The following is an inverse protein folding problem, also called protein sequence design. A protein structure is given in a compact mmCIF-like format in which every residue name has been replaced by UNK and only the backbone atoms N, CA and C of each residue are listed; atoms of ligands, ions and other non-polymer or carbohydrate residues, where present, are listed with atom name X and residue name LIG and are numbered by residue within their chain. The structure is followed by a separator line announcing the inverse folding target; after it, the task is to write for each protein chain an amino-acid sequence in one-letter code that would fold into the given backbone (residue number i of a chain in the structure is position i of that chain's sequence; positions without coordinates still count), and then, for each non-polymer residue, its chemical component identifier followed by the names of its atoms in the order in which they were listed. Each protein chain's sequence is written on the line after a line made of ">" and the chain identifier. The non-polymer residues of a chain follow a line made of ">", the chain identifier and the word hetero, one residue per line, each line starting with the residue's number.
data_IF_457127295174
#
_entry.id   IF_457127295174
#
_cell.length_a   1.000
_cell.length_b   1.000
_cell.length_c   1.000
_cell.angle_alpha   90.00
_cell.angle_beta   90.00
_cell.angle_gamma   90.00
#
_symmetry.space_group_name_H-M   'P 1'
#
loop_
_entity.id
_entity.type
_entity.pdbx_description
1 polymer ?
#
# COMPACT_ATOMS: atom_id res chain seq x y z
N UNK A 1 14.85 17.99 2.86
CA UNK A 1 13.70 17.93 3.07
C UNK A 1 12.86 17.45 2.04
N UNK A 2 12.92 16.30 1.64
CA UNK A 2 12.21 15.66 0.65
C UNK A 2 10.69 15.85 0.00
N UNK A 3 10.86 16.67 -0.42
CA UNK A 3 9.39 16.81 -1.11
C UNK A 3 8.75 15.34 -2.10
N UNK A 4 7.61 15.09 -1.17
CA UNK A 4 7.11 13.75 -1.52
C UNK A 4 5.41 14.23 -1.81
N UNK A 5 5.78 14.43 -3.64
CA UNK A 5 3.97 14.42 -4.24
C UNK A 5 4.37 13.43 -5.32
N UNK A 6 4.17 12.70 -6.01
CA UNK A 6 3.52 12.34 -7.20
C UNK A 6 2.30 12.97 -8.40
N UNK A 7 3.01 13.91 -8.74
CA UNK A 7 2.30 14.85 -9.69
C UNK A 7 2.92 14.47 -11.18
N UNK A 8 1.62 14.06 -11.82
CA UNK A 8 2.05 13.33 -12.83
C UNK A 8 0.82 13.33 -13.66
N UNK A 9 0.75 12.65 -15.09
CA UNK A 9 -0.20 12.51 -15.59
C UNK A 9 0.36 11.33 -16.53
N UNK A 10 -0.60 10.34 -16.65
CA UNK A 10 -0.78 9.39 -17.97
C UNK A 10 -0.88 9.53 -19.44
N UNK A 11 0.27 10.04 -20.57
CA UNK A 11 -0.11 10.09 -22.08
C UNK A 11 0.22 9.29 -22.76
N UNK A 12 -0.64 8.71 -23.39
CA UNK A 12 0.14 7.49 -24.49
C UNK A 12 1.15 6.46 -24.44
N UNK A 13 0.55 5.91 -22.90
CA UNK A 13 1.52 4.88 -21.93
C UNK A 13 2.67 5.91 -21.44
N UNK A 14 2.87 6.82 -21.24
CA UNK A 14 4.45 7.83 -20.86
C UNK A 14 3.72 8.17 -19.57
N UNK A 15 3.89 8.22 -19.05
CA UNK A 15 3.73 8.91 -17.22
C UNK A 15 4.82 10.58 -17.41
N UNK A 16 3.97 11.48 -17.64
CA UNK A 16 4.32 12.58 -17.59
C UNK A 16 4.89 13.31 -15.90
N UNK A 17 5.79 13.27 -15.53
CA UNK A 17 6.32 14.14 -14.56
C UNK A 17 5.77 15.52 -14.52
N UNK A 18 5.17 16.23 -13.68
CA UNK A 18 4.99 17.63 -13.61
C UNK A 18 6.05 18.76 -13.01
N UNK A 19 6.67 17.09 -11.87
CA UNK A 19 7.98 18.07 -11.06
C UNK A 19 9.28 17.45 -11.99
N UNK A 20 9.85 18.93 -12.32
CA UNK A 20 11.17 19.04 -13.24
C UNK A 20 11.55 18.21 -12.17
N UNK A 21 12.81 17.38 -12.55
CA UNK A 21 14.16 16.46 -12.01
C UNK A 21 13.69 16.09 -10.77
N UNK A 22 12.61 14.86 -10.86
CA UNK A 22 12.81 14.10 -9.82
C UNK A 22 13.68 13.22 -8.84
N UNK A 23 14.10 13.57 -7.83
CA UNK A 23 15.37 12.99 -6.98
C UNK A 23 15.13 11.63 -6.87
N UNK A 24 14.56 10.52 -7.03
CA UNK A 24 14.01 9.33 -6.61
C UNK A 24 14.43 8.40 -7.58
N UNK A 25 15.68 8.05 -7.75
CA UNK A 25 16.06 7.18 -8.78
C UNK A 25 15.59 6.09 -8.50
N UNK A 26 14.47 6.00 -9.94
CA UNK A 26 13.86 4.40 -9.69
C UNK A 26 14.26 3.12 -9.67
N UNK A 27 15.51 3.00 -8.84
CA UNK A 27 15.87 1.64 -8.93
C UNK A 27 15.53 0.82 -7.48
N UNK A 28 15.30 -1.26 -7.68
CA UNK A 28 14.68 -1.41 -6.86
C UNK A 28 15.55 -1.40 -5.66
N UNK A 29 16.86 -1.18 -5.95
CA UNK A 29 17.66 -1.31 -4.50
C UNK A 29 17.18 -0.20 -3.65
N UNK A 30 17.05 1.29 -4.34
CA UNK A 30 16.79 2.10 -3.44
C UNK A 30 15.50 2.27 -2.97
N UNK A 31 14.70 1.83 -3.61
CA UNK A 31 12.79 1.51 -3.05
C UNK A 31 13.51 0.18 -1.57
N UNK A 32 14.31 -0.31 -1.80
CA UNK A 32 14.50 -1.35 -0.59
C UNK A 32 14.88 -0.77 0.71
N UNK A 33 16.55 -0.03 0.04
CA UNK A 33 16.97 0.61 1.27
C UNK A 33 15.67 1.94 1.47
N UNK A 34 14.86 2.51 1.23
CA UNK A 34 14.12 3.46 1.49
C UNK A 34 12.99 2.98 2.38
N UNK A 35 12.52 1.61 2.39
CA UNK A 35 11.49 1.18 2.89
C UNK A 35 11.85 0.00 3.99
N UNK A 36 13.02 -0.12 4.03
CA UNK A 36 13.57 -1.17 5.44
C UNK A 36 13.09 0.05 6.80
N UNK A 37 13.04 -1.43 7.17
CA UNK A 37 12.51 -0.94 8.54
C UNK A 37 11.09 0.47 8.67
N UNK A 38 10.82 0.51 7.44
CA UNK A 38 9.45 1.00 7.10
C UNK A 38 8.10 0.41 7.40
N UNK A 39 7.62 0.13 8.09
CA UNK A 39 6.08 -0.86 6.76
C UNK A 39 5.11 0.41 6.21
N UNK A 40 4.50 -0.32 5.63
CA UNK A 40 4.01 0.55 4.28
C UNK A 40 2.77 -0.10 4.35
N UNK A 41 1.96 0.74 5.16
CA UNK A 41 0.18 0.78 5.44
C UNK A 41 -0.59 1.25 4.43
N UNK A 42 -1.37 0.79 3.61
CA UNK A 42 -2.06 1.23 2.01
C UNK A 42 -3.86 0.52 2.42
N UNK A 43 -4.46 2.19 2.65
CA UNK A 43 -6.07 1.94 3.31
C UNK A 43 -6.47 2.49 1.88
N UNK A 44 -7.92 2.01 1.67
CA UNK A 44 -8.24 2.19 0.67
C UNK A 44 -9.27 0.92 -0.61
N UNK A 45 -9.48 1.79 -1.34
CA UNK A 45 -10.36 0.51 -2.72
C UNK A 45 -9.34 -0.46 -3.48
N UNK A 46 -10.00 -0.84 -4.11
CA UNK A 46 -9.94 -2.36 -4.66
C UNK A 46 -8.57 -1.46 -5.54
N UNK A 47 -9.36 -0.44 -6.69
CA UNK A 47 -8.68 -0.40 -7.81
C UNK A 47 -7.19 0.39 -7.82
N UNK A 48 -6.95 1.36 -6.90
CA UNK A 48 -5.76 1.94 -6.41
C UNK A 48 -4.90 1.48 -5.53
N UNK A 49 -5.00 1.34 -3.99
CA UNK A 49 -4.65 0.95 -2.96
C UNK A 49 -4.00 -0.66 -3.25
N UNK A 50 -5.03 -1.56 -3.92
CA UNK A 50 -4.54 -2.65 -3.78
C UNK A 50 -3.71 -3.32 -4.72
N UNK A 51 -3.59 -2.48 -6.01
CA UNK A 51 -2.89 -2.51 -7.28
C UNK A 51 -1.06 -2.09 -6.86
N UNK A 52 -1.76 -1.08 -6.01
CA UNK A 52 -0.22 -0.58 -5.65
C UNK A 52 0.52 -1.45 -4.61
N UNK A 53 -0.63 -2.16 -4.05
CA UNK A 53 0.08 -3.33 -3.37
C UNK A 53 0.92 -4.50 -3.80
N UNK A 54 -0.34 -4.59 -4.90
CA UNK A 54 0.61 -5.86 -5.33
C UNK A 54 1.92 -5.69 -6.74
N UNK A 55 1.92 -4.69 -6.96
CA UNK A 55 3.24 -4.21 -7.72
C UNK A 55 4.28 -3.47 -6.86
N UNK A 56 4.03 -3.04 -5.78
CA UNK A 56 5.10 -3.09 -4.99
C UNK A 56 5.60 -4.70 -4.30
N UNK A 57 4.88 -4.97 -4.04
CA UNK A 57 5.02 -6.72 -3.50
C UNK A 57 5.59 -7.38 -4.80
N UNK A 58 5.34 -7.55 -5.84
CA UNK A 58 5.84 -7.89 -6.84
C UNK A 58 7.24 -7.59 -7.50
N UNK A 59 7.69 -6.19 -7.18
CA UNK A 59 8.53 -5.01 -7.55
C UNK A 59 9.93 -5.80 -6.63
N UNK A 60 9.14 -5.34 -5.41
CA UNK A 60 10.39 -6.00 -4.37
C UNK A 60 10.46 -7.56 -3.57
N UNK A 61 9.47 -8.17 -4.44
CA UNK A 61 9.98 -9.50 -4.44
C UNK A 61 9.59 -10.38 -3.06
N UNK A 62 8.33 -9.45 -2.29
CA UNK A 62 8.05 -10.28 -1.30
C UNK A 62 6.78 -11.55 -1.29
N UNK A 63 6.91 -12.02 -0.30
CA UNK A 63 6.13 -13.41 -0.46
C UNK A 63 4.70 -12.65 0.44
N UNK A 64 3.91 -13.27 -0.67
CA UNK A 64 2.25 -12.31 0.50
C UNK A 64 1.83 -13.51 1.89
N UNK A 65 1.70 -13.33 2.96
CA UNK A 65 1.11 -14.20 3.85
C UNK A 65 -0.38 -14.93 3.69
N UNK A 66 -1.31 -13.48 3.80
CA UNK A 66 -2.42 -13.93 3.80
C UNK A 66 -3.02 -12.89 3.27
N UNK A 67 -4.63 -13.36 2.37
CA UNK A 67 -5.95 -11.97 2.00
C UNK A 67 -5.70 -12.40 0.27
N UNK A 68 -5.12 -13.14 -0.33
CA UNK A 68 -5.32 -13.07 -2.05
C UNK A 68 -6.39 -14.59 -2.26
N UNK A 69 -6.07 -15.58 -1.11
CA UNK A 69 -6.44 -16.84 -1.76
C UNK A 69 -7.49 -17.29 -1.97
N UNK A 70 -8.82 -16.17 -2.16
CA UNK A 70 -9.95 -16.75 -2.28
C UNK A 70 -11.14 -15.56 -2.73
N UNK A 71 -11.19 -15.62 -4.30
CA UNK A 71 -12.05 -14.63 -5.27
C UNK A 71 -13.04 -14.32 -4.30
N UNK A 72 -13.58 -15.08 -3.47
CA UNK A 72 -15.02 -14.82 -2.59
C UNK A 72 -14.77 -13.52 -1.37
N UNK A 73 -13.47 -13.64 -1.53
CA UNK A 73 -13.26 -12.72 0.17
C UNK A 73 -11.72 -11.81 -0.38
N UNK A 74 -12.16 -11.04 -1.73
CA UNK A 74 -11.04 -9.79 -1.99
C UNK A 74 -10.60 -8.95 -1.25
N UNK A 75 -12.00 -8.87 -0.58
CA UNK A 75 -11.95 -7.63 0.79
C UNK A 75 -11.63 -7.95 2.44
N UNK A 76 -10.68 -8.99 2.02
CA UNK A 76 -9.69 -8.85 3.59
C UNK A 76 -8.38 -8.51 3.72
N UNK A 77 -7.81 -8.34 4.58
CA UNK A 77 -6.34 -7.71 4.56
C UNK A 77 -5.29 -8.56 3.94
N UNK A 78 -4.30 -7.62 3.44
CA UNK A 78 -3.44 -8.48 2.65
C UNK A 78 -1.82 -7.79 3.26
N UNK A 79 -1.29 -8.86 3.63
CA UNK A 79 -0.27 -8.67 4.26
C UNK A 79 1.20 -9.35 3.43
N UNK A 80 2.19 -8.83 3.38
CA UNK A 80 3.06 -9.74 2.50
C UNK A 80 4.57 -8.68 3.15
N UNK A 81 5.12 -9.67 3.53
CA UNK A 81 6.56 -9.45 4.70
C UNK A 81 7.63 -9.66 4.28
N UNK A 82 8.94 -9.46 4.65
CA UNK A 82 10.28 -10.09 3.99
C UNK A 82 11.36 -9.87 5.34
N UNK A 83 11.40 -11.09 5.70
CA UNK A 83 12.09 -10.83 7.31
C UNK A 83 13.28 -10.64 6.91
N UNK A 84 14.31 -11.17 5.27
CA UNK A 84 15.58 -10.85 5.52
C UNK A 84 16.34 -8.95 5.11
N UNK A 85 15.23 -9.12 4.64
CA UNK A 85 15.24 -7.23 4.09
C UNK A 85 13.98 -6.58 4.67
N UNK A 86 14.03 -7.09 6.13
CA UNK A 86 12.88 -6.15 7.15
C UNK A 86 11.92 -5.32 5.89
N UNK A 87 10.80 -5.91 5.13
CA UNK A 87 10.02 -5.00 4.51
C UNK A 87 8.98 -5.56 5.02
N UNK A 88 7.52 -4.97 5.35
CA UNK A 88 6.32 -5.03 5.90
C UNK A 88 5.30 -4.09 5.39
N UNK A 89 4.81 -4.75 4.57
CA UNK A 89 3.73 -4.06 3.63
C UNK A 89 2.64 -4.57 3.78
N UNK A 90 1.36 -4.21 4.25
CA UNK A 90 0.19 -4.41 4.37
C UNK A 90 -0.97 -3.27 3.45
N UNK A 91 -2.13 -4.48 3.26
CA UNK A 91 -3.06 -3.46 2.40
C UNK A 91 -4.49 -3.94 3.35
N UNK A 92 -4.72 -2.81 3.45
CA UNK A 92 -6.31 -2.84 4.48
C UNK A 92 -7.55 -1.86 3.17
N UNK A 93 -8.72 -2.85 3.17
CA UNK A 93 -9.93 -2.10 2.84
C UNK A 93 -10.62 -1.09 3.69
N UNK A 94 -10.82 0.27 2.72
CA UNK A 94 -11.95 1.42 3.55
C UNK A 94 -13.36 0.90 3.50
N UNK A 95 -14.13 1.49 4.27
CA UNK A 95 -15.48 1.53 4.86
C UNK A 95 -16.70 1.34 4.02
N UNK A 96 -16.39 1.80 2.73
CA UNK A 96 -17.44 2.08 2.07
C UNK A 96 -17.06 1.58 0.06
N UNK A 97 -17.95 1.49 -0.94
CA UNK A 97 -19.19 0.82 -0.31
C UNK A 97 -19.52 -0.40 0.10
N UNK A 98 -18.39 -1.24 0.53
CA UNK A 98 -18.39 -3.00 0.60
C UNK A 98 -19.17 -3.66 1.42
N UNK A 99 -20.23 -2.90 2.24
CA UNK A 99 -20.77 -3.43 3.34
C UNK A 99 -22.07 -4.43 2.60
N UNK A 100 -22.03 -5.74 3.33
CA UNK A 100 -22.89 -6.82 2.24
C UNK A 100 -21.90 -7.81 1.57
N UNK A 101 -21.16 -7.49 0.78
CA UNK A 101 -20.07 -8.34 -0.01
C UNK A 101 -19.86 -9.51 1.12
N UNK A 102 -19.41 -10.70 0.28
CA UNK A 102 -18.59 -11.95 1.03
C UNK A 102 -17.36 -11.21 1.13
N UNK A 103 -16.59 -11.55 2.34
CA UNK A 103 -15.37 -10.75 3.23
C UNK A 103 -15.63 -9.56 3.46
N UNK A 104 -16.68 -8.67 3.19
CA UNK A 104 -16.90 -7.22 4.29
C UNK A 104 -17.33 -7.78 5.09
N UNK A 105 -17.03 -8.44 5.90
CA UNK A 105 -18.04 -8.42 7.37
C UNK A 105 -17.46 -7.05 8.21
N UNK A 106 -18.25 -6.26 8.94
CA UNK A 106 -18.56 -5.31 10.15
C UNK A 106 -17.14 -5.51 10.78
N UNK A 107 -16.87 -6.71 11.20
CA UNK A 107 -15.50 -6.84 11.86
C UNK A 107 -14.14 -6.71 11.17
N UNK A 108 -14.37 -6.92 9.94
CA UNK A 108 -13.06 -6.41 9.05
C UNK A 108 -13.08 -5.30 8.39
N UNK A 109 -14.06 -4.53 8.72
CA UNK A 109 -13.94 -3.12 7.88
C UNK A 109 -14.00 -2.15 8.95
N UNK A 110 -13.12 -1.43 9.48
CA UNK A 110 -12.94 -0.19 10.13
C UNK A 110 -12.39 0.71 10.00
N UNK A 111 -12.73 1.66 10.28
CA UNK A 111 -12.42 3.31 9.97
C UNK A 111 -10.68 3.55 9.74
N UNK A 112 -10.72 4.13 8.76
CA UNK A 112 -9.22 5.06 8.42
C UNK A 112 -8.40 5.44 9.76
N UNK A 113 -9.78 6.06 10.61
CA UNK A 113 -8.93 6.78 11.45
C UNK A 113 -8.78 5.98 12.83
N UNK A 114 -9.37 4.53 13.11
CA UNK A 114 -9.10 3.60 13.95
C UNK A 114 -7.65 2.32 13.68
N UNK A 115 -7.40 2.79 12.77
CA UNK A 115 -6.10 1.93 12.28
C UNK A 115 -4.98 3.19 12.47
N UNK A 116 -5.22 4.50 12.09
CA UNK A 116 -4.44 5.11 11.61
C UNK A 116 -3.78 5.58 13.44
N UNK A 117 -5.01 5.26 14.49
CA UNK A 117 -4.69 5.30 16.11
C UNK A 117 -4.01 4.13 16.48
N UNK A 118 -3.46 3.10 15.83
CA UNK A 118 -2.90 1.70 16.26
C UNK A 118 -1.48 1.94 16.08
N UNK A 119 -1.09 2.85 15.09
CA UNK A 119 0.09 3.13 14.34
C UNK A 119 1.05 3.99 15.33
N UNK A 120 2.37 3.12 15.95
CA UNK A 120 2.70 4.22 17.22
C UNK A 120 3.64 5.12 17.05
N UNK A 121 2.91 6.71 17.13
CA UNK A 121 3.39 8.02 17.48
C UNK A 121 5.03 8.01 16.99
N UNK A 122 5.55 7.28 17.35
CA UNK A 122 7.36 7.21 17.04
C UNK A 122 7.43 6.29 15.84
N UNK A 123 6.61 6.15 15.06
CA UNK A 123 6.87 4.79 13.98
C UNK A 123 7.59 5.48 12.65
N UNK A 124 8.60 4.90 11.81
CA UNK A 124 8.84 5.62 10.23
C UNK A 124 7.88 4.97 9.51
N UNK A 125 6.58 4.34 9.66
CA UNK A 125 5.36 3.98 8.99
C UNK A 125 5.09 4.93 8.30
N UNK A 126 4.96 4.82 6.66
CA UNK A 126 4.16 5.47 5.93
C UNK A 126 2.66 4.64 5.43
N UNK A 127 2.23 5.91 5.49
CA UNK A 127 0.59 5.40 5.55
C UNK A 127 -0.18 6.25 3.92
N UNK A 128 -0.58 5.47 3.54
CA UNK A 128 -1.24 6.06 1.98
C UNK A 128 -2.72 5.48 2.07
N UNK A 129 -3.23 6.71 2.03
CA UNK A 129 -5.00 6.87 2.05
C UNK A 129 -5.32 6.84 0.88
N UNK A 130 -6.58 6.16 0.74
CA UNK A 130 -7.46 6.68 -0.79
C UNK A 130 -8.49 5.83 -0.61
N UNK A 131 -9.73 7.28 -1.47
CA UNK A 131 -10.92 7.31 -0.80
C UNK A 131 -11.33 7.04 -2.56
#
# INVERSE_FOLDING_TARGET
>A
MAKYCTAGFLYRGVYHNLICRPTIYQSRENYRTCLKERPVFSIGDSTTTRQWFFRLSKSLQIKYSEGFTNNKAWQRFAHAYNTTLDLDVEWQPHELPFHGSPGSDRTNVKSVAYRLNRIPGNSSAIVIIHW
#
